data_IF_459304844326
#
_entry.id   IF_459304844326
#
_cell.length_a   1.000
_cell.length_b   1.000
_cell.length_c   1.000
_cell.angle_alpha   90.00
_cell.angle_beta   90.00
_cell.angle_gamma   90.00
#
_symmetry.space_group_name_H-M   'P 1'
#
loop_
_entity.id
_entity.type
_entity.pdbx_description
1 polymer ?
2 non-polymer ?
3 non-polymer ?
4 non-polymer ?
5 water ?
#
# COMPACT_ATOMS: atom_id res chain seq x y z
N UNK A 8 -7.94 -23.02 37.14
CA UNK A 8 -7.80 -22.86 38.61
C UNK A 8 -6.37 -23.28 38.97
N UNK A 9 -5.63 -22.47 39.72
CA UNK A 9 -4.18 -22.71 39.93
C UNK A 9 -3.44 -22.45 38.61
N UNK A 10 -2.88 -21.25 38.49
CA UNK A 10 -2.02 -20.80 37.37
C UNK A 10 -0.60 -20.68 37.93
N UNK A 11 0.45 -20.58 37.07
CA UNK A 11 1.78 -20.26 37.58
C UNK A 11 1.69 -18.87 38.20
N UNK A 12 2.63 -18.58 39.09
CA UNK A 12 2.85 -17.24 39.66
C UNK A 12 3.12 -16.27 38.49
N UNK A 13 2.55 -15.04 38.54
CA UNK A 13 2.98 -13.97 37.65
C UNK A 13 4.50 -13.75 37.66
N UNK A 14 5.17 -14.08 38.77
CA UNK A 14 6.66 -13.98 38.91
C UNK A 14 7.34 -14.80 37.81
N UNK A 15 6.80 -15.96 37.43
CA UNK A 15 7.45 -16.91 36.49
C UNK A 15 6.71 -16.93 35.15
N UNK A 16 5.58 -16.27 35.02
CA UNK A 16 4.81 -16.26 33.75
C UNK A 16 4.09 -14.92 33.61
N UNK A 17 4.67 -13.98 32.83
CA UNK A 17 4.24 -12.55 32.85
C UNK A 17 2.80 -12.39 32.40
N UNK A 18 2.23 -13.34 31.64
CA UNK A 18 0.90 -13.19 31.03
C UNK A 18 -0.16 -13.11 32.12
N UNK A 19 0.01 -13.86 33.22
CA UNK A 19 -1.11 -14.14 34.17
C UNK A 19 -1.11 -13.08 35.29
N UNK A 20 -0.34 -12.01 35.17
CA UNK A 20 -0.47 -10.82 36.08
C UNK A 20 -1.96 -10.43 36.04
N UNK A 21 -2.53 -9.97 37.14
CA UNK A 21 -3.99 -9.62 37.17
C UNK A 21 -4.29 -8.50 36.18
N UNK A 22 -5.31 -8.71 35.35
CA UNK A 22 -5.92 -7.67 34.51
C UNK A 22 -6.28 -6.49 35.43
N UNK A 23 -5.92 -5.29 34.99
CA UNK A 23 -6.16 -4.00 35.66
C UNK A 23 -5.92 -2.91 34.61
N UNK A 24 -6.27 -1.66 34.93
CA UNK A 24 -6.10 -0.53 34.00
C UNK A 24 -4.60 -0.22 33.86
N UNK A 25 -3.76 -0.80 34.73
CA UNK A 25 -2.27 -0.77 34.61
C UNK A 25 -1.79 -1.50 33.34
N UNK A 26 -2.58 -2.46 32.82
CA UNK A 26 -2.04 -3.38 31.77
C UNK A 26 -3.02 -3.66 30.62
N UNK A 27 -4.33 -3.51 30.79
CA UNK A 27 -5.35 -3.81 29.74
C UNK A 27 -6.58 -2.91 29.92
N UNK A 28 -7.13 -2.42 28.82
CA UNK A 28 -8.34 -1.55 28.76
C UNK A 28 -9.29 -2.11 27.68
N UNK A 29 -10.55 -2.33 28.06
CA UNK A 29 -11.63 -2.86 27.19
C UNK A 29 -12.61 -1.73 26.89
N UNK A 30 -13.27 -1.80 25.74
CA UNK A 30 -14.42 -0.94 25.39
C UNK A 30 -15.48 -1.23 26.44
N UNK A 31 -16.16 -0.21 26.93
CA UNK A 31 -17.31 -0.37 27.85
C UNK A 31 -18.48 0.34 27.20
N UNK A 32 -19.12 -0.33 26.24
CA UNK A 32 -20.25 0.26 25.47
C UNK A 32 -21.27 -0.83 25.18
N UNK A 33 -22.31 -0.49 24.45
CA UNK A 33 -23.43 -1.42 24.16
C UNK A 33 -22.97 -2.54 23.23
N UNK A 34 -21.90 -2.32 22.43
CA UNK A 34 -21.32 -3.34 21.51
C UNK A 34 -20.60 -4.41 22.34
N UNK A 35 -19.70 -4.00 23.23
CA UNK A 35 -18.90 -4.88 24.12
C UNK A 35 -19.77 -5.53 25.19
N UNK A 36 -21.06 -5.18 25.26
CA UNK A 36 -22.09 -6.01 25.97
C UNK A 36 -22.16 -7.36 25.24
N UNK A 37 -21.81 -8.44 25.95
CA UNK A 37 -21.80 -9.85 25.48
C UNK A 37 -20.86 -10.01 24.27
N UNK A 38 -20.66 -11.26 23.82
CA UNK A 38 -19.62 -11.62 22.87
C UNK A 38 -18.24 -11.45 23.51
N UNK A 39 -17.18 -11.47 22.70
CA UNK A 39 -15.78 -11.30 23.18
C UNK A 39 -15.63 -9.84 23.59
N UNK A 40 -15.04 -9.52 24.77
CA UNK A 40 -14.66 -8.14 25.09
C UNK A 40 -13.83 -7.56 23.94
N UNK A 41 -13.96 -6.26 23.69
CA UNK A 41 -13.20 -5.53 22.63
C UNK A 41 -12.03 -4.80 23.31
N UNK A 42 -10.81 -5.08 22.84
CA UNK A 42 -9.59 -4.52 23.47
C UNK A 42 -9.43 -3.10 22.95
N UNK A 43 -9.26 -2.13 23.85
CA UNK A 43 -8.93 -0.73 23.47
C UNK A 43 -7.41 -0.55 23.49
N UNK A 44 -6.75 -1.17 24.46
CA UNK A 44 -5.29 -1.10 24.58
C UNK A 44 -4.75 -2.02 25.65
N UNK A 45 -3.41 -2.15 25.71
CA UNK A 45 -2.75 -2.94 26.75
C UNK A 45 -1.26 -2.89 26.59
N UNK A 46 -0.55 -3.43 27.58
CA UNK A 46 0.88 -3.81 27.43
C UNK A 46 0.98 -4.80 26.27
N UNK A 47 2.13 -4.89 25.64
CA UNK A 47 2.27 -5.95 24.59
C UNK A 47 1.99 -7.33 25.23
N UNK A 48 2.39 -7.56 26.48
CA UNK A 48 2.17 -8.86 27.19
C UNK A 48 0.68 -9.17 27.21
N UNK A 49 -0.15 -8.21 27.59
CA UNK A 49 -1.61 -8.43 27.69
C UNK A 49 -2.22 -8.59 26.29
N UNK A 50 -1.75 -7.87 25.30
CA UNK A 50 -2.25 -8.08 23.91
C UNK A 50 -1.95 -9.52 23.47
N UNK A 51 -0.77 -10.02 23.79
CA UNK A 51 -0.36 -11.40 23.40
C UNK A 51 -1.26 -12.40 24.14
N UNK A 52 -1.50 -12.14 25.43
CA UNK A 52 -2.33 -13.06 26.25
C UNK A 52 -3.69 -13.14 25.57
N UNK A 53 -4.27 -12.00 25.15
CA UNK A 53 -5.65 -11.96 24.58
C UNK A 53 -5.66 -12.51 23.15
N UNK A 54 -4.53 -12.45 22.46
CA UNK A 54 -4.36 -13.04 21.12
C UNK A 54 -4.46 -14.58 21.16
N UNK A 55 -4.12 -15.17 22.31
CA UNK A 55 -3.93 -16.60 22.55
C UNK A 55 -4.67 -16.99 23.83
N UNK A 56 -5.91 -16.50 23.99
CA UNK A 56 -6.65 -16.56 25.27
C UNK A 56 -7.18 -17.97 25.49
N UNK A 57 -7.01 -18.56 26.68
CA UNK A 57 -7.49 -19.95 26.95
C UNK A 57 -9.02 -20.06 26.80
N UNK A 58 -9.77 -19.00 27.12
CA UNK A 58 -11.23 -19.08 27.36
C UNK A 58 -12.04 -19.05 26.07
N UNK A 59 -11.51 -18.49 24.99
CA UNK A 59 -12.22 -18.44 23.68
C UNK A 59 -11.26 -18.07 22.55
N UNK A 60 -11.63 -18.48 21.34
CA UNK A 60 -11.03 -18.09 20.04
C UNK A 60 -11.41 -16.64 19.75
N UNK A 61 -10.52 -15.90 19.10
CA UNK A 61 -10.80 -14.48 18.74
C UNK A 61 -10.23 -14.20 17.37
N UNK A 62 -10.82 -14.80 16.30
CA UNK A 62 -10.28 -14.67 14.94
C UNK A 62 -10.15 -13.22 14.45
N UNK A 63 -11.10 -12.35 14.83
CA UNK A 63 -11.12 -10.91 14.41
C UNK A 63 -9.87 -10.20 14.98
N UNK A 64 -9.57 -10.43 16.26
CA UNK A 64 -8.38 -9.86 16.93
C UNK A 64 -7.11 -10.40 16.26
N UNK A 65 -7.05 -11.71 16.02
CA UNK A 65 -5.85 -12.36 15.40
C UNK A 65 -5.58 -11.69 14.05
N UNK A 66 -6.62 -11.50 13.22
CA UNK A 66 -6.50 -10.89 11.89
C UNK A 66 -6.04 -9.44 12.01
N UNK A 67 -6.67 -8.65 12.88
CA UNK A 67 -6.28 -7.23 13.07
C UNK A 67 -4.88 -7.13 13.69
N UNK A 68 -4.57 -8.01 14.63
CA UNK A 68 -3.26 -7.98 15.32
C UNK A 68 -2.17 -8.22 14.28
N UNK A 69 -2.30 -9.29 13.49
CA UNK A 69 -1.22 -9.64 12.53
C UNK A 69 -1.12 -8.63 11.38
N UNK A 70 -2.16 -7.83 11.11
CA UNK A 70 -2.09 -6.69 10.14
C UNK A 70 -1.32 -5.52 10.74
N UNK A 71 -1.48 -5.24 12.04
CA UNK A 71 -1.08 -3.93 12.64
C UNK A 71 0.14 -4.02 13.58
N UNK A 72 0.54 -5.21 14.03
CA UNK A 72 1.45 -5.33 15.21
C UNK A 72 2.79 -4.66 14.92
N UNK A 73 3.19 -4.53 13.65
CA UNK A 73 4.54 -4.00 13.34
C UNK A 73 4.61 -2.51 13.76
N UNK A 74 3.48 -1.88 14.04
CA UNK A 74 3.47 -0.47 14.52
C UNK A 74 3.70 -0.42 16.04
N UNK A 75 3.88 -1.55 16.74
CA UNK A 75 4.13 -1.49 18.20
C UNK A 75 5.09 -2.58 18.66
N UNK A 76 5.49 -3.49 17.78
CA UNK A 76 6.25 -4.69 18.16
C UNK A 76 7.00 -5.20 16.93
N UNK A 77 8.28 -5.53 17.01
CA UNK A 77 8.99 -6.13 15.86
C UNK A 77 8.58 -7.60 15.67
N UNK A 78 8.64 -8.11 14.42
CA UNK A 78 8.45 -9.54 14.15
C UNK A 78 9.24 -10.48 15.09
N UNK A 79 10.53 -10.20 15.27
CA UNK A 79 11.42 -10.98 16.19
C UNK A 79 10.83 -10.97 17.60
N UNK A 80 10.30 -9.85 18.06
CA UNK A 80 9.77 -9.71 19.43
C UNK A 80 8.44 -10.46 19.51
N UNK A 81 7.62 -10.42 18.45
CA UNK A 81 6.37 -11.20 18.41
C UNK A 81 6.68 -12.69 18.55
N UNK A 82 7.63 -13.21 17.77
CA UNK A 82 7.98 -14.63 17.87
C UNK A 82 8.42 -14.94 19.31
N UNK A 83 9.28 -14.13 19.92
CA UNK A 83 9.79 -14.31 21.31
C UNK A 83 8.61 -14.31 22.29
N UNK A 84 7.67 -13.39 22.12
CA UNK A 84 6.47 -13.33 23.01
C UNK A 84 5.61 -14.58 22.85
N UNK A 85 5.44 -15.12 21.63
CA UNK A 85 4.60 -16.32 21.43
C UNK A 85 5.28 -17.56 22.00
N UNK A 86 6.59 -17.68 21.83
CA UNK A 86 7.36 -18.77 22.46
C UNK A 86 7.26 -18.63 23.99
N UNK A 87 7.38 -17.41 24.53
CA UNK A 87 7.28 -17.17 26.00
C UNK A 87 5.89 -17.62 26.45
N UNK A 88 4.87 -17.29 25.67
CA UNK A 88 3.47 -17.68 25.97
C UNK A 88 3.36 -19.21 26.00
N UNK A 89 4.01 -19.87 25.06
CA UNK A 89 3.91 -21.34 24.85
C UNK A 89 4.52 -22.08 26.05
N UNK A 90 5.58 -21.53 26.61
CA UNK A 90 6.41 -22.24 27.60
C UNK A 90 5.80 -22.00 28.97
N UNK A 91 4.67 -22.64 29.25
CA UNK A 91 3.86 -22.33 30.45
C UNK A 91 4.40 -23.14 31.62
N UNK A 92 4.85 -22.50 32.73
CA UNK A 92 5.26 -23.24 33.93
C UNK A 92 4.08 -23.87 34.70
N UNK A 93 4.35 -24.91 35.47
CA UNK A 93 3.27 -25.59 36.22
C UNK A 93 3.02 -24.78 37.50
N UNK A 94 1.76 -24.70 37.98
CA UNK A 94 1.48 -23.97 39.22
C UNK A 94 2.24 -24.58 40.40
N UNK A 95 2.37 -23.81 41.48
CA UNK A 95 3.07 -24.19 42.73
C UNK A 95 2.16 -25.20 43.44
N UNK A 96 2.61 -26.43 43.73
CA UNK A 96 1.69 -27.47 44.23
C UNK A 96 1.06 -27.05 45.57
N UNK A 97 -0.13 -27.58 45.87
CA UNK A 97 -0.91 -27.24 47.09
C UNK A 97 -0.17 -27.75 48.34
N UNK A 98 0.49 -28.92 48.23
CA UNK A 98 1.12 -29.68 49.35
C UNK A 98 1.55 -31.06 48.84
N UNK A 99 0.57 -31.88 48.45
CA UNK A 99 0.76 -33.23 47.83
C UNK A 99 -0.60 -33.82 47.45
N UNK A 112 -1.68 -33.69 42.02
CA UNK A 112 -1.94 -34.66 40.94
C UNK A 112 -3.08 -34.16 40.04
N UNK A 113 -4.30 -34.10 40.58
CA UNK A 113 -5.56 -33.73 39.89
C UNK A 113 -5.43 -32.33 39.27
N UNK A 114 -4.85 -31.38 40.02
CA UNK A 114 -4.79 -29.94 39.69
C UNK A 114 -4.04 -29.75 38.36
N UNK A 115 -2.89 -30.41 38.23
CA UNK A 115 -2.01 -30.44 37.03
C UNK A 115 -2.82 -30.97 35.84
N UNK A 116 -3.63 -32.01 36.03
CA UNK A 116 -4.43 -32.64 34.96
C UNK A 116 -5.43 -31.63 34.39
N UNK A 117 -6.08 -30.84 35.26
CA UNK A 117 -7.00 -29.76 34.83
C UNK A 117 -6.21 -28.65 34.11
N UNK A 118 -5.14 -28.19 34.74
CA UNK A 118 -4.31 -27.07 34.22
C UNK A 118 -3.89 -27.40 32.78
N UNK A 119 -3.47 -28.63 32.51
CA UNK A 119 -2.98 -29.05 31.17
C UNK A 119 -4.13 -29.09 30.18
N UNK A 120 -5.30 -29.54 30.61
CA UNK A 120 -6.48 -29.71 29.72
C UNK A 120 -7.17 -28.36 29.47
N UNK A 121 -7.34 -27.54 30.50
CA UNK A 121 -8.19 -26.32 30.43
C UNK A 121 -7.34 -25.08 30.16
N UNK A 122 -6.04 -25.08 30.49
CA UNK A 122 -5.20 -23.87 30.31
C UNK A 122 -4.16 -24.12 29.24
N UNK A 123 -3.26 -25.07 29.50
CA UNK A 123 -2.03 -25.23 28.68
C UNK A 123 -2.45 -25.58 27.25
N UNK A 124 -3.25 -26.62 27.06
CA UNK A 124 -3.53 -27.15 25.70
C UNK A 124 -4.21 -26.08 24.85
N UNK A 125 -5.29 -25.43 25.35
CA UNK A 125 -5.99 -24.40 24.57
C UNK A 125 -5.06 -23.22 24.22
N UNK A 126 -4.19 -22.78 25.15
CA UNK A 126 -3.23 -21.66 24.92
C UNK A 126 -2.25 -22.08 23.83
N UNK A 127 -1.73 -23.31 23.90
CA UNK A 127 -0.72 -23.78 22.93
C UNK A 127 -1.36 -23.91 21.55
N UNK A 128 -2.59 -24.40 21.44
CA UNK A 128 -3.30 -24.53 20.14
C UNK A 128 -3.56 -23.12 19.57
N UNK A 129 -3.89 -22.16 20.44
CA UNK A 129 -4.19 -20.78 20.01
C UNK A 129 -2.92 -20.13 19.45
N UNK A 130 -1.78 -20.40 20.07
CA UNK A 130 -0.47 -19.91 19.58
C UNK A 130 -0.19 -20.51 18.20
N UNK A 131 -0.37 -21.83 18.05
CA UNK A 131 -0.14 -22.51 16.74
C UNK A 131 -1.13 -21.97 15.70
N UNK A 132 -2.35 -21.57 16.10
CA UNK A 132 -3.29 -20.92 15.17
C UNK A 132 -2.73 -19.56 14.72
N UNK A 133 -2.14 -18.79 15.64
CA UNK A 133 -1.51 -17.48 15.33
C UNK A 133 -0.38 -17.73 14.34
N UNK A 134 0.44 -18.76 14.56
CA UNK A 134 1.58 -19.11 13.67
C UNK A 134 1.01 -19.43 12.27
N UNK A 135 -0.08 -20.16 12.21
CA UNK A 135 -0.70 -20.59 10.94
C UNK A 135 -1.19 -19.33 10.18
N UNK A 136 -1.89 -18.43 10.85
CA UNK A 136 -2.38 -17.16 10.22
C UNK A 136 -1.19 -16.34 9.74
N UNK A 137 -0.12 -16.31 10.52
CA UNK A 137 1.10 -15.49 10.29
C UNK A 137 1.76 -15.96 8.99
N UNK A 138 2.01 -17.25 8.87
CA UNK A 138 2.67 -17.78 7.64
C UNK A 138 1.69 -17.77 6.47
N UNK A 139 0.38 -17.89 6.70
CA UNK A 139 -0.58 -17.96 5.58
C UNK A 139 -0.71 -16.56 4.97
N UNK A 140 -0.88 -15.54 5.80
CA UNK A 140 -1.32 -14.19 5.37
C UNK A 140 -0.18 -13.17 5.46
N UNK A 141 0.93 -13.45 6.16
CA UNK A 141 2.01 -12.45 6.34
C UNK A 141 3.39 -13.08 6.20
N UNK A 142 3.54 -13.97 5.21
CA UNK A 142 4.79 -14.71 5.03
C UNK A 142 5.92 -13.73 4.67
N UNK A 143 5.59 -12.56 4.12
CA UNK A 143 6.59 -11.50 3.79
C UNK A 143 7.46 -11.20 5.03
N UNK A 144 6.93 -11.32 6.25
CA UNK A 144 7.79 -11.10 7.46
C UNK A 144 8.96 -12.07 7.42
N UNK A 145 8.71 -13.31 6.98
CA UNK A 145 9.76 -14.36 6.95
C UNK A 145 10.63 -14.23 5.70
N UNK A 146 10.04 -13.78 4.59
CA UNK A 146 10.78 -13.51 3.32
C UNK A 146 11.79 -12.39 3.59
N UNK A 147 11.42 -11.43 4.42
CA UNK A 147 12.27 -10.26 4.74
C UNK A 147 13.33 -10.62 5.77
N UNK A 148 13.12 -11.69 6.57
CA UNK A 148 14.00 -12.01 7.71
C UNK A 148 14.16 -13.54 7.82
N UNK A 149 15.20 -14.06 7.18
CA UNK A 149 15.46 -15.51 7.11
C UNK A 149 15.71 -16.06 8.52
N UNK A 150 16.34 -15.28 9.39
CA UNK A 150 16.61 -15.68 10.80
C UNK A 150 15.26 -15.83 11.50
N UNK A 151 14.28 -14.98 11.21
CA UNK A 151 12.94 -15.14 11.84
C UNK A 151 12.36 -16.51 11.47
N UNK A 152 12.49 -16.88 10.20
CA UNK A 152 12.00 -18.17 9.70
C UNK A 152 12.77 -19.32 10.36
N UNK A 153 14.09 -19.20 10.51
CA UNK A 153 14.95 -20.22 11.16
C UNK A 153 14.43 -20.42 12.59
N UNK A 154 14.17 -19.32 13.31
CA UNK A 154 13.65 -19.43 14.69
C UNK A 154 12.30 -20.16 14.67
N UNK A 155 11.42 -19.79 13.74
CA UNK A 155 10.06 -20.36 13.68
C UNK A 155 10.19 -21.87 13.41
N UNK A 156 10.98 -22.25 12.43
CA UNK A 156 11.07 -23.68 11.99
C UNK A 156 11.69 -24.52 13.11
N UNK A 157 12.72 -24.02 13.77
CA UNK A 157 13.37 -24.68 14.93
C UNK A 157 12.33 -24.92 16.05
N UNK A 158 11.56 -23.90 16.37
CA UNK A 158 10.54 -23.98 17.45
C UNK A 158 9.45 -25.02 17.12
N UNK A 159 8.83 -24.91 15.95
CA UNK A 159 7.69 -25.75 15.54
C UNK A 159 8.18 -27.21 15.45
N UNK A 160 9.43 -27.39 15.08
CA UNK A 160 10.02 -28.74 14.96
C UNK A 160 10.24 -29.32 16.37
N UNK A 161 10.25 -28.50 17.43
CA UNK A 161 10.52 -28.92 18.83
C UNK A 161 9.22 -29.32 19.53
N UNK A 162 8.07 -29.00 18.90
CA UNK A 162 6.75 -29.17 19.55
C UNK A 162 6.37 -30.66 19.44
N UNK A 163 6.08 -31.31 20.56
CA UNK A 163 5.80 -32.78 20.57
C UNK A 163 4.41 -33.14 21.10
N UNK A 164 3.58 -32.19 21.52
CA UNK A 164 2.21 -32.48 21.96
C UNK A 164 1.41 -33.29 20.94
N UNK A 165 0.72 -34.32 21.42
CA UNK A 165 -0.08 -35.23 20.58
C UNK A 165 -1.15 -34.41 19.86
N UNK A 166 -1.85 -33.53 20.56
CA UNK A 166 -2.89 -32.65 19.96
C UNK A 166 -2.26 -31.58 19.03
N UNK A 167 -0.99 -31.24 19.24
CA UNK A 167 -0.28 -30.19 18.43
C UNK A 167 0.07 -30.74 17.03
N UNK A 168 0.13 -32.08 16.87
CA UNK A 168 0.69 -32.70 15.64
C UNK A 168 0.01 -32.14 14.38
N UNK A 169 -1.32 -32.11 14.29
CA UNK A 169 -2.00 -31.71 13.03
C UNK A 169 -1.71 -30.21 12.80
N UNK A 170 -1.49 -29.43 13.86
CA UNK A 170 -1.23 -27.98 13.70
C UNK A 170 0.17 -27.78 13.13
N UNK A 171 1.17 -28.47 13.68
CA UNK A 171 2.57 -28.38 13.21
C UNK A 171 2.61 -28.77 11.72
N UNK A 172 1.92 -29.86 11.34
CA UNK A 172 1.89 -30.35 9.94
C UNK A 172 1.28 -29.26 9.03
N UNK A 173 0.18 -28.66 9.47
CA UNK A 173 -0.53 -27.58 8.75
C UNK A 173 0.43 -26.41 8.51
N UNK A 174 1.11 -25.96 9.56
CA UNK A 174 2.08 -24.83 9.45
C UNK A 174 3.18 -25.26 8.49
N UNK A 175 3.71 -26.48 8.64
CA UNK A 175 4.85 -26.93 7.80
C UNK A 175 4.43 -26.93 6.32
N UNK A 176 3.21 -27.31 6.01
CA UNK A 176 2.75 -27.43 4.62
C UNK A 176 2.61 -26.01 4.03
N UNK A 177 2.17 -25.05 4.84
CA UNK A 177 2.03 -23.63 4.37
C UNK A 177 3.41 -23.08 4.03
N UNK A 178 4.39 -23.35 4.88
CA UNK A 178 5.77 -22.86 4.69
C UNK A 178 6.33 -23.49 3.41
N UNK A 179 6.18 -24.80 3.24
CA UNK A 179 6.61 -25.50 1.99
C UNK A 179 5.96 -24.79 0.79
N UNK A 180 4.65 -24.57 0.81
CA UNK A 180 3.95 -23.92 -0.32
C UNK A 180 4.51 -22.50 -0.55
N UNK A 181 4.73 -21.74 0.53
CA UNK A 181 5.16 -20.33 0.43
C UNK A 181 6.54 -20.27 -0.20
N UNK A 182 7.46 -21.12 0.27
CA UNK A 182 8.83 -21.25 -0.28
C UNK A 182 8.77 -21.63 -1.76
N UNK A 183 7.90 -22.57 -2.13
CA UNK A 183 7.81 -23.07 -3.54
C UNK A 183 7.30 -21.96 -4.46
N UNK A 184 6.58 -20.97 -3.94
CA UNK A 184 6.03 -19.83 -4.72
C UNK A 184 6.99 -18.63 -4.67
N UNK A 185 8.28 -18.88 -4.40
CA UNK A 185 9.40 -17.92 -4.61
C UNK A 185 10.44 -18.55 -5.54
N UNK A 186 10.05 -19.58 -6.29
CA UNK A 186 10.84 -20.23 -7.36
C UNK A 186 9.95 -20.39 -8.59
N UNK A 187 8.86 -21.17 -8.47
CA UNK A 187 7.88 -21.47 -9.54
C UNK A 187 7.16 -20.18 -9.96
N UNK A 193 1.02 -14.99 -16.71
CA UNK A 193 -0.02 -14.06 -17.24
C UNK A 193 -0.95 -14.86 -18.18
N UNK A 194 -2.27 -14.80 -17.93
CA UNK A 194 -3.27 -15.77 -18.46
C UNK A 194 -4.62 -15.06 -18.69
N UNK A 195 -4.91 -14.70 -19.95
CA UNK A 195 -6.07 -13.88 -20.38
C UNK A 195 -7.39 -14.68 -20.34
N UNK A 196 -8.41 -14.13 -19.69
CA UNK A 196 -9.79 -14.70 -19.58
C UNK A 196 -10.65 -14.34 -20.81
N UNK A 197 -10.09 -13.62 -21.79
CA UNK A 197 -10.77 -13.04 -22.98
C UNK A 197 -9.70 -12.27 -23.77
N UNK A 198 -9.87 -12.05 -25.09
CA UNK A 198 -8.81 -11.49 -25.89
C UNK A 198 -8.53 -10.05 -25.47
N UNK A 199 -7.25 -9.69 -25.22
CA UNK A 199 -6.88 -8.31 -24.94
C UNK A 199 -6.78 -7.53 -26.26
N UNK A 200 -6.90 -6.19 -26.24
CA UNK A 200 -6.82 -5.44 -27.49
C UNK A 200 -5.42 -5.43 -28.09
N UNK A 201 -5.34 -5.27 -29.42
CA UNK A 201 -4.05 -5.16 -30.08
C UNK A 201 -3.36 -3.88 -29.59
N UNK A 202 -2.04 -3.96 -29.50
CA UNK A 202 -1.15 -2.89 -28.97
C UNK A 202 -1.12 -1.75 -30.00
N UNK A 203 -1.30 -0.50 -29.57
CA UNK A 203 -1.37 0.67 -30.48
C UNK A 203 0.03 1.30 -30.59
N UNK A 204 0.44 1.61 -31.81
CA UNK A 204 1.73 2.30 -32.15
C UNK A 204 1.45 3.59 -32.91
N UNK A 205 2.29 4.61 -32.71
CA UNK A 205 2.16 5.94 -33.34
C UNK A 205 3.44 6.19 -34.16
N UNK A 206 4.36 7.03 -33.68
CA UNK A 206 5.61 7.38 -34.41
C UNK A 206 6.69 6.39 -33.98
N UNK A 207 6.91 6.22 -32.68
CA UNK A 207 7.87 5.24 -32.12
C UNK A 207 7.49 3.82 -32.56
N UNK A 208 8.50 3.01 -32.89
CA UNK A 208 8.35 1.63 -33.40
C UNK A 208 9.00 0.69 -32.39
N UNK A 209 8.51 -0.57 -32.27
CA UNK A 209 9.08 -1.53 -31.32
C UNK A 209 10.60 -1.69 -31.46
N UNK A 210 11.28 -1.96 -30.34
CA UNK A 210 12.75 -2.11 -30.26
C UNK A 210 13.48 -0.82 -30.58
N UNK A 211 12.78 0.32 -30.67
CA UNK A 211 13.36 1.67 -30.86
C UNK A 211 13.13 2.48 -29.59
N UNK A 212 13.48 1.92 -28.44
CA UNK A 212 13.21 2.50 -27.09
C UNK A 212 13.88 3.88 -26.97
N UNK A 213 14.92 4.16 -27.76
CA UNK A 213 15.64 5.46 -27.72
C UNK A 213 14.71 6.54 -28.28
N UNK A 214 13.79 6.20 -29.18
CA UNK A 214 12.82 7.14 -29.83
C UNK A 214 11.56 7.30 -28.97
N UNK A 215 11.44 6.59 -27.85
CA UNK A 215 10.23 6.62 -26.99
C UNK A 215 10.14 7.99 -26.30
N UNK A 216 8.98 8.63 -26.44
CA UNK A 216 8.70 9.98 -25.91
C UNK A 216 7.19 10.05 -25.64
N UNK A 217 6.80 10.93 -24.74
CA UNK A 217 5.38 11.28 -24.55
C UNK A 217 4.69 11.42 -25.91
N UNK A 218 5.33 12.09 -26.87
CA UNK A 218 4.63 12.54 -28.10
C UNK A 218 4.80 11.53 -29.24
N UNK A 219 5.72 10.56 -29.15
CA UNK A 219 5.99 9.57 -30.23
C UNK A 219 5.28 8.22 -29.97
N UNK A 220 5.05 7.87 -28.72
CA UNK A 220 4.26 6.68 -28.37
C UNK A 220 2.79 7.01 -28.62
N UNK A 221 1.96 5.98 -28.76
CA UNK A 221 0.49 6.16 -28.91
C UNK A 221 -0.08 6.52 -27.55
N UNK A 222 -0.90 7.59 -27.42
CA UNK A 222 -1.44 7.97 -26.12
C UNK A 222 -2.28 6.83 -25.48
N UNK A 223 -3.01 6.07 -26.30
CA UNK A 223 -3.77 4.88 -25.81
C UNK A 223 -2.81 3.93 -25.12
N UNK A 224 -1.72 3.59 -25.79
CA UNK A 224 -0.81 2.57 -25.26
C UNK A 224 0.03 3.11 -24.11
N UNK A 225 0.34 4.41 -24.08
CA UNK A 225 0.93 5.04 -22.85
C UNK A 225 0.00 4.77 -21.66
N UNK A 226 -1.28 5.09 -21.81
CA UNK A 226 -2.27 4.91 -20.73
C UNK A 226 -2.35 3.41 -20.36
N UNK A 227 -2.41 2.51 -21.34
CA UNK A 227 -2.51 1.05 -21.07
C UNK A 227 -1.28 0.54 -20.30
N UNK A 228 -0.10 0.91 -20.75
CA UNK A 228 1.16 0.37 -20.20
C UNK A 228 1.35 0.97 -18.80
N UNK A 229 1.00 2.24 -18.60
CA UNK A 229 1.09 2.88 -17.26
C UNK A 229 0.08 2.23 -16.32
N UNK A 230 -1.10 1.89 -16.84
CA UNK A 230 -2.17 1.23 -16.07
C UNK A 230 -1.69 -0.16 -15.63
N UNK A 231 -1.14 -0.97 -16.52
CA UNK A 231 -0.62 -2.30 -16.13
C UNK A 231 0.44 -2.11 -15.05
N UNK A 232 1.35 -1.16 -15.23
CA UNK A 232 2.47 -0.95 -14.28
C UNK A 232 1.89 -0.53 -12.93
N UNK A 233 0.97 0.42 -12.92
CA UNK A 233 0.39 0.97 -11.66
C UNK A 233 -0.49 -0.08 -10.99
N UNK A 234 -1.24 -0.84 -11.77
CA UNK A 234 -2.05 -1.97 -11.26
C UNK A 234 -1.12 -2.96 -10.53
N UNK A 235 0.00 -3.34 -11.14
CA UNK A 235 0.97 -4.31 -10.56
C UNK A 235 1.53 -3.75 -9.24
N UNK A 236 1.87 -2.46 -9.20
CA UNK A 236 2.47 -1.83 -7.99
C UNK A 236 1.41 -1.84 -6.90
N UNK A 237 0.20 -1.43 -7.25
CA UNK A 237 -0.94 -1.34 -6.32
C UNK A 237 -1.25 -2.73 -5.73
N UNK A 238 -1.27 -3.77 -6.56
CA UNK A 238 -1.66 -5.12 -6.13
C UNK A 238 -0.61 -5.71 -5.18
N UNK A 239 0.60 -5.13 -5.13
CA UNK A 239 1.71 -5.67 -4.29
C UNK A 239 1.73 -4.99 -2.93
N UNK A 240 0.96 -3.91 -2.71
CA UNK A 240 1.04 -3.17 -1.41
C UNK A 240 0.27 -3.95 -0.35
N UNK A 241 0.93 -4.32 0.75
CA UNK A 241 0.25 -5.01 1.87
C UNK A 241 -0.28 -3.93 2.80
N UNK A 242 -1.48 -4.15 3.39
CA UNK A 242 -2.00 -3.24 4.41
C UNK A 242 -0.99 -2.83 5.50
N UNK A 243 -0.15 -3.77 5.95
CA UNK A 243 0.85 -3.53 7.01
C UNK A 243 1.92 -2.51 6.59
N UNK A 244 2.08 -2.26 5.28
CA UNK A 244 3.07 -1.24 4.81
C UNK A 244 2.57 0.18 5.16
N UNK A 245 1.28 0.32 5.46
CA UNK A 245 0.60 1.61 5.72
C UNK A 245 0.34 1.82 7.21
N UNK A 246 0.28 0.76 8.01
CA UNK A 246 -0.12 0.88 9.44
C UNK A 246 1.05 1.50 10.20
N UNK A 247 0.75 2.42 11.12
CA UNK A 247 1.77 3.06 11.96
C UNK A 247 2.55 4.09 11.17
N UNK A 248 2.05 4.55 10.02
CA UNK A 248 2.79 5.45 9.09
C UNK A 248 4.22 4.92 8.89
N UNK A 249 4.41 3.61 8.78
CA UNK A 249 5.78 3.00 8.82
C UNK A 249 6.58 3.41 7.57
N UNK A 250 5.92 3.81 6.48
CA UNK A 250 6.64 4.20 5.24
C UNK A 250 7.42 5.52 5.40
N UNK A 251 7.18 6.29 6.47
CA UNK A 251 7.85 7.59 6.74
C UNK A 251 8.85 7.47 7.90
N UNK A 252 9.09 6.26 8.43
CA UNK A 252 9.91 6.01 9.65
C UNK A 252 11.20 5.29 9.27
N UNK A 253 12.08 5.07 10.26
CA UNK A 253 13.49 4.65 10.00
C UNK A 253 13.50 3.27 9.33
N UNK A 254 12.57 2.36 9.67
CA UNK A 254 12.52 1.00 9.06
C UNK A 254 11.56 0.99 7.86
N UNK A 255 11.41 2.10 7.14
CA UNK A 255 10.44 2.20 6.00
C UNK A 255 10.83 1.23 4.89
N UNK A 256 12.11 1.11 4.56
CA UNK A 256 12.57 0.28 3.42
C UNK A 256 12.21 -1.19 3.67
N UNK A 257 12.02 -1.59 4.94
CA UNK A 257 11.73 -2.99 5.34
C UNK A 257 10.23 -3.16 5.52
N UNK A 258 9.57 -2.17 6.13
CA UNK A 258 8.12 -2.27 6.45
C UNK A 258 7.28 -1.96 5.20
N UNK A 259 7.78 -1.16 4.25
CA UNK A 259 6.92 -0.52 3.21
C UNK A 259 7.58 -0.55 1.83
N UNK A 260 8.25 -1.64 1.40
CA UNK A 260 9.02 -1.60 0.17
C UNK A 260 8.13 -1.46 -1.07
N UNK A 261 6.94 -2.04 -1.04
CA UNK A 261 6.01 -2.02 -2.21
C UNK A 261 5.34 -0.64 -2.26
N UNK A 262 5.01 -0.11 -1.09
CA UNK A 262 4.38 1.23 -1.02
C UNK A 262 5.39 2.28 -1.48
N UNK A 263 6.65 2.16 -1.06
CA UNK A 263 7.69 3.13 -1.45
C UNK A 263 7.90 3.09 -2.97
N UNK A 264 7.88 1.92 -3.58
CA UNK A 264 8.02 1.76 -5.05
C UNK A 264 6.88 2.51 -5.76
N UNK A 265 5.66 2.33 -5.28
CA UNK A 265 4.40 2.96 -5.75
C UNK A 265 4.52 4.48 -5.61
N UNK A 266 4.95 4.98 -4.46
CA UNK A 266 5.14 6.45 -4.21
C UNK A 266 6.24 6.97 -5.14
N UNK A 267 7.35 6.26 -5.28
CA UNK A 267 8.46 6.72 -6.14
C UNK A 267 7.97 6.78 -7.61
N UNK A 268 7.20 5.78 -8.02
CA UNK A 268 6.58 5.74 -9.36
C UNK A 268 5.73 7.00 -9.56
N UNK A 269 4.85 7.32 -8.61
CA UNK A 269 3.90 8.46 -8.69
C UNK A 269 4.69 9.78 -8.82
N UNK A 270 5.69 9.97 -7.96
CA UNK A 270 6.60 11.15 -7.98
C UNK A 270 7.25 11.28 -9.36
N UNK A 271 7.88 10.21 -9.86
CA UNK A 271 8.60 10.22 -11.13
C UNK A 271 7.63 10.49 -12.28
N UNK A 272 6.45 9.89 -12.26
CA UNK A 272 5.53 10.07 -13.40
C UNK A 272 4.95 11.48 -13.38
N UNK A 273 4.62 12.00 -12.19
CA UNK A 273 4.06 13.35 -12.02
C UNK A 273 5.09 14.38 -12.52
N UNK A 274 6.35 14.26 -12.07
CA UNK A 274 7.45 15.16 -12.47
C UNK A 274 7.75 15.01 -13.95
N UNK A 275 7.60 13.80 -14.51
CA UNK A 275 7.79 13.57 -15.96
C UNK A 275 6.78 14.39 -16.77
N UNK A 276 5.50 14.32 -16.40
CA UNK A 276 4.43 15.10 -17.04
C UNK A 276 4.79 16.58 -16.97
N UNK A 277 5.24 17.04 -15.81
CA UNK A 277 5.57 18.47 -15.57
C UNK A 277 6.72 18.86 -16.49
N UNK A 278 7.75 18.02 -16.53
CA UNK A 278 8.98 18.22 -17.35
C UNK A 278 8.63 18.32 -18.84
N UNK A 279 7.82 17.39 -19.37
CA UNK A 279 7.38 17.39 -20.79
C UNK A 279 6.69 18.73 -21.12
N UNK A 280 5.84 19.25 -20.25
CA UNK A 280 5.11 20.53 -20.48
C UNK A 280 6.12 21.69 -20.47
N UNK A 281 6.87 21.85 -19.38
CA UNK A 281 7.64 23.10 -19.08
C UNK A 281 8.83 23.17 -20.02
N UNK A 282 9.40 22.03 -20.41
CA UNK A 282 10.55 22.00 -21.34
C UNK A 282 10.07 22.18 -22.79
N UNK A 283 8.76 22.13 -23.09
CA UNK A 283 8.24 22.43 -24.44
C UNK A 283 8.22 23.96 -24.58
N UNK A 284 9.35 24.53 -25.01
CA UNK A 284 9.54 26.01 -25.00
C UNK A 284 8.68 26.63 -26.09
N UNK A 285 8.53 25.93 -27.20
CA UNK A 285 7.68 26.36 -28.34
C UNK A 285 6.21 26.27 -27.90
N UNK A 286 5.48 27.35 -28.06
CA UNK A 286 4.07 27.45 -27.60
C UNK A 286 3.18 26.36 -28.22
N UNK A 287 3.23 26.15 -29.54
CA UNK A 287 2.35 25.21 -30.29
C UNK A 287 2.65 23.77 -29.82
N UNK A 288 3.93 23.47 -29.66
CA UNK A 288 4.38 22.16 -29.15
C UNK A 288 3.86 21.99 -27.71
N UNK A 289 4.01 23.00 -26.86
CA UNK A 289 3.57 22.92 -25.46
C UNK A 289 2.05 22.67 -25.40
N UNK A 290 1.25 23.36 -26.21
CA UNK A 290 -0.23 23.13 -26.25
C UNK A 290 -0.49 21.69 -26.71
N UNK A 291 0.24 21.21 -27.71
CA UNK A 291 0.05 19.83 -28.21
C UNK A 291 0.41 18.81 -27.12
N UNK A 292 1.40 19.13 -26.29
CA UNK A 292 1.91 18.23 -25.20
C UNK A 292 0.82 18.17 -24.13
N UNK A 293 0.34 19.31 -23.68
CA UNK A 293 -0.75 19.35 -22.69
C UNK A 293 -1.97 18.62 -23.26
N UNK A 294 -2.31 18.85 -24.52
CA UNK A 294 -3.47 18.20 -25.21
C UNK A 294 -3.31 16.67 -25.18
N UNK A 295 -2.13 16.19 -25.52
CA UNK A 295 -1.81 14.75 -25.50
C UNK A 295 -1.94 14.16 -24.07
N UNK A 296 -1.44 14.85 -23.04
CA UNK A 296 -1.57 14.43 -21.63
C UNK A 296 -3.05 14.34 -21.27
N UNK A 297 -3.88 15.29 -21.73
CA UNK A 297 -5.34 15.21 -21.49
C UNK A 297 -5.96 13.98 -22.21
N UNK A 298 -5.49 13.64 -23.42
CA UNK A 298 -5.94 12.43 -24.12
C UNK A 298 -5.52 11.20 -23.28
N UNK A 299 -4.31 11.19 -22.73
CA UNK A 299 -3.85 10.05 -21.88
C UNK A 299 -4.78 9.98 -20.67
N UNK A 300 -5.06 11.13 -20.05
CA UNK A 300 -6.01 11.24 -18.93
C UNK A 300 -7.36 10.58 -19.31
N UNK A 301 -7.87 10.81 -20.51
CA UNK A 301 -9.19 10.26 -20.92
C UNK A 301 -9.10 8.73 -21.03
N UNK A 302 -8.00 8.19 -21.51
CA UNK A 302 -7.84 6.72 -21.59
C UNK A 302 -7.66 6.14 -20.16
N UNK A 303 -6.90 6.79 -19.29
CA UNK A 303 -6.86 6.39 -17.85
C UNK A 303 -8.27 6.31 -17.29
N UNK A 304 -9.11 7.30 -17.58
CA UNK A 304 -10.53 7.32 -17.10
C UNK A 304 -11.30 6.11 -17.63
N UNK A 305 -11.23 5.87 -18.93
CA UNK A 305 -11.87 4.72 -19.59
C UNK A 305 -11.38 3.40 -18.94
N UNK A 306 -10.16 3.34 -18.40
CA UNK A 306 -9.57 2.12 -17.79
C UNK A 306 -9.83 2.05 -16.28
N UNK A 307 -10.55 3.03 -15.72
CA UNK A 307 -10.71 3.19 -14.25
C UNK A 307 -9.34 3.25 -13.56
N UNK A 308 -8.33 3.84 -14.20
CA UNK A 308 -7.03 4.08 -13.54
C UNK A 308 -7.06 5.49 -12.91
N UNK A 309 -7.68 5.60 -11.76
CA UNK A 309 -7.85 6.89 -11.02
C UNK A 309 -6.52 7.35 -10.47
N UNK A 310 -5.62 6.40 -10.19
CA UNK A 310 -4.23 6.71 -9.85
C UNK A 310 -3.65 7.57 -10.97
N UNK A 311 -3.74 7.11 -12.23
CA UNK A 311 -3.19 7.83 -13.41
C UNK A 311 -3.89 9.18 -13.61
N UNK A 312 -5.21 9.21 -13.46
CA UNK A 312 -6.00 10.46 -13.61
C UNK A 312 -5.43 11.50 -12.63
N UNK A 313 -5.30 11.11 -11.37
CA UNK A 313 -4.94 12.08 -10.31
C UNK A 313 -3.44 12.37 -10.32
N UNK A 314 -2.59 11.50 -10.87
CA UNK A 314 -1.18 11.87 -11.19
C UNK A 314 -1.15 13.04 -12.21
N UNK A 315 -1.95 13.02 -13.27
CA UNK A 315 -1.99 14.12 -14.27
C UNK A 315 -2.60 15.36 -13.61
N UNK A 316 -3.68 15.22 -12.84
CA UNK A 316 -4.23 16.35 -12.04
C UNK A 316 -3.12 16.94 -11.17
N UNK A 317 -2.35 16.12 -10.46
CA UNK A 317 -1.23 16.60 -9.60
C UNK A 317 -0.22 17.39 -10.46
N UNK A 318 0.12 16.89 -11.66
CA UNK A 318 1.10 17.59 -12.51
C UNK A 318 0.54 18.96 -12.95
N UNK A 319 -0.74 19.03 -13.30
CA UNK A 319 -1.31 20.29 -13.88
C UNK A 319 -1.51 21.31 -12.75
N UNK A 320 -1.67 20.87 -11.51
CA UNK A 320 -1.87 21.80 -10.36
C UNK A 320 -0.52 22.15 -9.73
N UNK A 321 0.60 21.64 -10.25
CA UNK A 321 1.92 21.89 -9.67
C UNK A 321 2.23 23.37 -9.90
N UNK A 322 3.08 23.98 -9.10
CA UNK A 322 3.27 25.47 -9.17
C UNK A 322 3.81 25.86 -10.57
N UNK A 323 4.67 25.03 -11.18
CA UNK A 323 5.39 25.35 -12.44
C UNK A 323 4.45 25.21 -13.65
N UNK A 324 3.42 24.36 -13.59
CA UNK A 324 2.47 24.14 -14.71
C UNK A 324 1.19 24.95 -14.51
N UNK A 325 0.68 25.00 -13.27
CA UNK A 325 -0.60 25.69 -12.93
C UNK A 325 -0.64 27.13 -13.48
N UNK A 326 0.52 27.78 -13.54
CA UNK A 326 0.66 29.23 -13.87
C UNK A 326 0.76 29.45 -15.39
N UNK A 327 0.75 28.39 -16.21
CA UNK A 327 0.87 28.50 -17.69
C UNK A 327 -0.47 28.84 -18.35
N UNK A 328 -1.07 29.96 -17.94
CA UNK A 328 -2.42 30.36 -18.38
C UNK A 328 -2.47 30.43 -19.91
N UNK A 329 -1.42 30.86 -20.60
CA UNK A 329 -1.48 30.94 -22.08
C UNK A 329 -1.71 29.53 -22.62
N UNK A 330 -0.98 28.54 -22.11
CA UNK A 330 -1.07 27.15 -22.60
C UNK A 330 -2.50 26.60 -22.35
N UNK A 331 -3.03 26.74 -21.15
CA UNK A 331 -4.40 26.22 -20.82
C UNK A 331 -5.45 26.91 -21.70
N UNK A 332 -5.36 28.22 -21.88
CA UNK A 332 -6.40 29.01 -22.62
C UNK A 332 -6.43 28.57 -24.08
N UNK A 333 -5.32 28.03 -24.60
CA UNK A 333 -5.20 27.64 -26.02
C UNK A 333 -5.74 26.23 -26.28
N UNK A 334 -6.11 25.46 -25.24
CA UNK A 334 -6.69 24.10 -25.45
C UNK A 334 -8.01 24.20 -26.22
N UNK A 335 -8.33 23.19 -27.02
CA UNK A 335 -9.72 22.91 -27.47
C UNK A 335 -10.65 22.89 -26.24
N UNK A 336 -11.85 23.43 -26.38
CA UNK A 336 -12.75 23.58 -25.22
C UNK A 336 -13.10 22.17 -24.68
N UNK A 337 -13.16 21.14 -25.53
CA UNK A 337 -13.55 19.77 -25.09
C UNK A 337 -12.40 19.18 -24.26
N UNK A 338 -11.14 19.45 -24.64
CA UNK A 338 -9.97 18.99 -23.87
C UNK A 338 -9.98 19.74 -22.55
N UNK A 339 -10.27 21.03 -22.54
CA UNK A 339 -10.26 21.82 -21.29
C UNK A 339 -11.36 21.26 -20.37
N UNK A 340 -12.48 20.84 -20.95
CA UNK A 340 -13.67 20.33 -20.20
C UNK A 340 -13.26 19.02 -19.49
N UNK A 341 -12.71 18.08 -20.24
CA UNK A 341 -12.21 16.77 -19.74
C UNK A 341 -11.26 17.03 -18.57
N UNK A 342 -10.36 18.00 -18.69
CA UNK A 342 -9.36 18.30 -17.64
C UNK A 342 -10.05 18.89 -16.41
N UNK A 343 -10.97 19.84 -16.62
CA UNK A 343 -11.67 20.52 -15.50
C UNK A 343 -12.40 19.47 -14.66
N UNK A 344 -13.10 18.54 -15.31
CA UNK A 344 -13.88 17.47 -14.65
C UNK A 344 -12.93 16.57 -13.85
N UNK A 345 -11.78 16.20 -14.40
CA UNK A 345 -10.76 15.42 -13.66
C UNK A 345 -10.32 16.23 -12.43
N UNK A 346 -9.97 17.51 -12.63
CA UNK A 346 -9.41 18.38 -11.55
C UNK A 346 -10.44 18.41 -10.42
N UNK A 347 -11.72 18.40 -10.79
CA UNK A 347 -12.86 18.51 -9.84
C UNK A 347 -12.96 17.26 -8.95
N UNK A 348 -12.55 16.07 -9.45
CA UNK A 348 -12.59 14.81 -8.67
C UNK A 348 -11.87 15.02 -7.33
N UNK A 349 -10.80 15.81 -7.34
CA UNK A 349 -9.87 16.06 -6.20
C UNK A 349 -10.41 17.10 -5.20
N UNK A 350 -11.29 18.00 -5.64
CA UNK A 350 -11.76 19.15 -4.81
C UNK A 350 -12.67 18.65 -3.70
N UNK A 351 -12.75 19.39 -2.58
CA UNK A 351 -13.63 19.10 -1.42
C UNK A 351 -13.31 17.70 -0.88
N UNK A 352 -12.06 17.45 -0.52
CA UNK A 352 -11.60 16.17 0.07
C UNK A 352 -12.01 14.99 -0.82
N UNK A 353 -11.87 15.13 -2.14
CA UNK A 353 -12.03 14.04 -3.14
C UNK A 353 -13.47 13.53 -3.12
N UNK A 354 -14.43 14.41 -2.83
CA UNK A 354 -15.86 14.02 -2.73
C UNK A 354 -16.32 13.33 -4.03
N UNK A 355 -16.10 13.95 -5.18
CA UNK A 355 -16.56 13.38 -6.49
C UNK A 355 -15.73 12.14 -6.87
N UNK A 356 -14.46 12.11 -6.49
CA UNK A 356 -13.60 10.92 -6.75
C UNK A 356 -14.21 9.70 -6.05
N UNK A 357 -14.63 9.87 -4.79
CA UNK A 357 -15.11 8.77 -3.93
C UNK A 357 -16.43 8.25 -4.47
N UNK A 358 -17.27 9.16 -4.96
CA UNK A 358 -18.54 8.82 -5.64
C UNK A 358 -18.19 7.98 -6.87
N UNK A 359 -17.27 8.45 -7.71
CA UNK A 359 -16.94 7.76 -8.97
C UNK A 359 -16.39 6.36 -8.67
N UNK A 360 -15.46 6.23 -7.71
CA UNK A 360 -14.78 4.95 -7.36
C UNK A 360 -15.85 3.92 -6.99
N UNK A 361 -16.86 4.32 -6.22
CA UNK A 361 -17.92 3.39 -5.74
C UNK A 361 -18.78 2.88 -6.90
N UNK A 362 -18.88 3.62 -8.02
CA UNK A 362 -19.85 3.38 -9.13
C UNK A 362 -19.25 2.46 -10.19
N UNK A 363 -17.92 2.24 -10.21
CA UNK A 363 -17.31 1.61 -11.41
C UNK A 363 -17.27 0.10 -11.23
N UNK A 364 -17.08 -0.61 -12.35
CA UNK A 364 -16.80 -2.05 -12.41
C UNK A 364 -15.28 -2.24 -12.50
N UNK A 365 -14.62 -2.97 -11.57
CA UNK A 365 -13.22 -3.35 -11.74
C UNK A 365 -13.01 -4.05 -13.08
N UNK A 366 -11.78 -4.12 -13.64
CA UNK A 366 -10.58 -3.69 -12.93
C UNK A 366 -10.46 -2.17 -12.80
N UNK A 367 -9.74 -1.77 -11.75
CA UNK A 367 -9.54 -0.36 -11.39
C UNK A 367 -8.18 -0.22 -10.71
N UNK A 368 -7.58 0.97 -10.78
CA UNK A 368 -6.41 1.35 -9.96
C UNK A 368 -6.86 2.55 -9.14
N UNK A 369 -7.24 2.35 -7.86
CA UNK A 369 -7.65 3.45 -6.98
C UNK A 369 -6.52 4.48 -6.90
N UNK A 370 -6.88 5.75 -6.63
CA UNK A 370 -5.89 6.80 -6.30
C UNK A 370 -5.29 6.47 -4.93
N UNK A 371 -4.00 6.17 -4.90
CA UNK A 371 -3.39 5.64 -3.66
C UNK A 371 -3.13 6.78 -2.67
N UNK A 372 -2.84 7.99 -3.18
CA UNK A 372 -2.55 9.19 -2.36
C UNK A 372 -3.57 9.40 -1.26
N UNK A 373 -4.85 9.17 -1.53
CA UNK A 373 -5.94 9.43 -0.53
C UNK A 373 -5.84 8.47 0.68
N UNK A 374 -5.45 7.21 0.50
CA UNK A 374 -5.29 6.25 1.62
C UNK A 374 -4.16 6.75 2.51
N UNK A 375 -3.05 7.18 1.92
CA UNK A 375 -1.87 7.76 2.62
C UNK A 375 -2.32 8.97 3.45
N UNK A 376 -3.05 9.91 2.83
CA UNK A 376 -3.51 11.13 3.51
C UNK A 376 -4.38 10.72 4.70
N UNK A 377 -5.33 9.81 4.48
CA UNK A 377 -6.30 9.43 5.53
C UNK A 377 -5.56 8.70 6.65
N UNK A 378 -4.52 7.94 6.35
CA UNK A 378 -3.76 7.17 7.39
C UNK A 378 -2.91 8.19 8.16
N UNK A 379 -2.18 9.05 7.45
CA UNK A 379 -1.41 10.16 8.09
C UNK A 379 -2.32 10.96 9.04
N UNK A 380 -3.53 11.31 8.61
CA UNK A 380 -4.44 12.07 9.52
C UNK A 380 -4.76 11.20 10.74
N UNK A 381 -5.04 9.91 10.56
CA UNK A 381 -5.44 9.03 11.70
C UNK A 381 -4.22 8.82 12.61
N UNK A 382 -3.03 8.64 12.04
CA UNK A 382 -1.77 8.39 12.79
C UNK A 382 -1.42 9.64 13.62
N UNK A 383 -1.52 10.83 13.05
CA UNK A 383 -1.16 12.10 13.73
C UNK A 383 -2.22 12.45 14.79
N UNK A 384 -3.47 12.01 14.59
CA UNK A 384 -4.63 12.41 15.40
C UNK A 384 -4.94 11.51 16.60
N UNK A 385 -4.28 10.36 16.73
CA UNK A 385 -4.49 9.41 17.85
C UNK A 385 -3.14 9.05 18.45
N UNK A 386 -3.02 9.01 19.78
CA UNK A 386 -1.74 8.65 20.43
C UNK A 386 -1.47 7.15 20.23
N UNK A 387 -0.21 6.80 20.00
CA UNK A 387 0.31 5.40 19.92
C UNK A 387 0.06 4.67 21.24
N UNK A 388 0.13 5.43 22.34
CA UNK A 388 0.00 4.94 23.72
C UNK A 388 -1.19 5.61 24.39
N UNK A 389 -2.01 4.81 25.06
CA UNK A 389 -2.97 5.24 26.10
C UNK A 389 -2.24 5.91 27.28
N UNK A 390 -0.97 5.56 27.52
CA UNK A 390 -0.02 6.23 28.46
C UNK A 390 1.34 5.51 28.45
N UNK A 391 2.42 6.24 28.71
CA UNK A 391 3.79 5.67 28.89
C UNK A 391 4.23 5.87 30.34
N UNK A 392 3.34 6.26 31.25
CA UNK A 392 3.67 6.47 32.68
C UNK A 392 3.51 5.15 33.46
N UNK A 393 4.64 4.56 33.88
CA UNK A 393 4.71 3.30 34.63
C UNK A 393 4.68 2.05 33.75
N UNK A 394 4.22 2.19 32.50
CA UNK A 394 4.11 1.08 31.49
C UNK A 394 3.88 1.67 30.10
N UNK A 395 4.28 0.93 29.05
CA UNK A 395 3.93 1.22 27.63
C UNK A 395 2.54 0.59 27.37
N UNK A 396 1.49 1.39 27.55
CA UNK A 396 0.09 0.94 27.33
C UNK A 396 -0.32 1.23 25.87
N UNK A 397 -0.19 0.24 24.97
CA UNK A 397 -0.41 0.42 23.49
C UNK A 397 -1.87 0.74 23.20
N UNK A 398 -2.08 1.79 22.43
CA UNK A 398 -3.43 2.17 21.94
C UNK A 398 -3.83 1.19 20.83
N UNK A 399 -4.58 0.13 21.12
CA UNK A 399 -4.92 -0.86 20.07
C UNK A 399 -6.07 -0.32 19.21
N UNK A 400 -7.00 0.43 19.79
CA UNK A 400 -8.19 0.97 19.06
C UNK A 400 -7.72 1.83 17.89
N UNK A 401 -6.64 2.58 18.07
CA UNK A 401 -5.98 3.32 16.97
C UNK A 401 -5.63 2.38 15.82
N UNK A 402 -5.12 1.19 16.13
CA UNK A 402 -4.63 0.24 15.11
C UNK A 402 -5.85 -0.37 14.41
N UNK A 403 -6.90 -0.68 15.15
CA UNK A 403 -8.17 -1.15 14.57
C UNK A 403 -8.70 -0.09 13.59
N UNK A 404 -8.62 1.18 13.92
CA UNK A 404 -9.12 2.24 13.01
C UNK A 404 -8.27 2.26 11.74
N UNK A 405 -6.95 2.22 11.86
CA UNK A 405 -6.08 2.25 10.65
C UNK A 405 -6.31 0.99 9.82
N UNK A 406 -6.57 -0.17 10.43
CA UNK A 406 -6.75 -1.44 9.70
C UNK A 406 -8.06 -1.35 8.90
N UNK A 407 -9.05 -0.61 9.38
CA UNK A 407 -10.32 -0.40 8.64
C UNK A 407 -9.97 0.37 7.37
N UNK A 408 -9.16 1.42 7.46
CA UNK A 408 -8.73 2.19 6.26
C UNK A 408 -7.90 1.30 5.34
N UNK A 409 -6.91 0.57 5.86
CA UNK A 409 -6.00 -0.22 5.00
C UNK A 409 -6.79 -1.35 4.37
N UNK A 410 -7.82 -1.85 5.07
CA UNK A 410 -8.69 -2.94 4.58
C UNK A 410 -9.38 -2.57 3.27
N UNK A 411 -9.66 -1.28 3.04
CA UNK A 411 -10.33 -0.74 1.82
C UNK A 411 -9.44 -0.98 0.59
N UNK A 412 -8.12 -0.89 0.76
CA UNK A 412 -7.14 -1.10 -0.34
C UNK A 412 -7.36 -2.49 -0.95
N UNK A 413 -7.74 -3.49 -0.17
CA UNK A 413 -7.71 -4.92 -0.62
C UNK A 413 -8.79 -5.21 -1.66
N UNK A 414 -9.91 -4.48 -1.62
CA UNK A 414 -11.08 -4.87 -2.45
C UNK A 414 -10.77 -4.69 -3.95
N UNK A 415 -9.77 -3.89 -4.36
CA UNK A 415 -9.45 -3.66 -5.79
C UNK A 415 -8.11 -4.30 -6.22
N UNK A 416 -7.53 -5.17 -5.39
CA UNK A 416 -6.25 -5.85 -5.71
C UNK A 416 -6.50 -7.20 -6.39
N UNK A 417 -7.74 -7.62 -6.60
CA UNK A 417 -8.02 -9.02 -7.04
C UNK A 417 -8.31 -9.11 -8.54
N UNK A 418 -8.59 -8.00 -9.23
CA UNK A 418 -9.06 -8.07 -10.65
C UNK A 418 -7.98 -7.53 -11.59
N UNK A 419 -7.29 -8.40 -12.34
CA UNK A 419 -6.27 -7.93 -13.27
C UNK A 419 -6.92 -7.35 -14.54
N UNK A 420 -6.16 -6.55 -15.26
CA UNK A 420 -6.57 -5.89 -16.50
C UNK A 420 -6.46 -6.92 -17.61
N UNK A 421 -7.38 -6.88 -18.56
CA UNK A 421 -7.24 -7.63 -19.84
C UNK A 421 -6.50 -6.77 -20.87
N UNK A 422 -5.21 -6.54 -20.62
CA UNK A 422 -4.30 -5.73 -21.44
C UNK A 422 -2.98 -6.48 -21.57
N UNK A 423 -2.41 -6.49 -22.76
CA UNK A 423 -1.12 -7.15 -23.05
C UNK A 423 0.00 -6.19 -22.63
N UNK A 424 1.01 -6.70 -21.93
CA UNK A 424 2.25 -5.93 -21.58
C UNK A 424 3.06 -5.73 -22.86
N UNK A 425 3.53 -4.50 -23.09
CA UNK A 425 4.51 -4.15 -24.14
C UNK A 425 5.85 -3.97 -23.42
N UNK A 426 6.74 -4.98 -23.47
CA UNK A 426 7.90 -4.99 -22.56
C UNK A 426 8.84 -3.80 -22.75
N UNK A 427 9.00 -3.24 -23.95
CA UNK A 427 9.88 -2.05 -24.14
C UNK A 427 9.21 -0.83 -23.48
N UNK A 428 7.91 -0.63 -23.68
CA UNK A 428 7.18 0.49 -23.03
C UNK A 428 7.24 0.32 -21.51
N UNK A 429 7.08 -0.91 -21.02
CA UNK A 429 7.09 -1.21 -19.57
C UNK A 429 8.46 -0.78 -19.01
N UNK A 430 9.53 -1.19 -19.68
CA UNK A 430 10.93 -0.87 -19.24
C UNK A 430 11.12 0.65 -19.26
N UNK A 431 10.64 1.30 -20.33
CA UNK A 431 10.69 2.77 -20.49
C UNK A 431 10.07 3.45 -19.26
N UNK A 432 8.85 3.06 -18.90
CA UNK A 432 8.07 3.65 -17.79
C UNK A 432 8.63 3.23 -16.42
N UNK A 433 9.21 2.04 -16.31
CA UNK A 433 9.84 1.61 -15.03
C UNK A 433 11.10 2.42 -14.77
N UNK A 434 11.70 3.00 -15.80
CA UNK A 434 13.03 3.66 -15.70
C UNK A 434 12.91 5.16 -15.89
N UNK A 435 11.71 5.73 -15.80
CA UNK A 435 11.55 7.21 -15.86
C UNK A 435 12.34 7.85 -14.72
N UNK A 436 13.21 8.77 -15.06
CA UNK A 436 14.05 9.49 -14.07
C UNK A 436 14.11 10.96 -14.45
N UNK A 437 12.99 11.72 -14.34
CA UNK A 437 12.97 13.10 -14.78
C UNK A 437 13.96 13.93 -13.95
N UNK A 438 14.16 13.59 -12.68
CA UNK A 438 15.05 14.36 -11.76
C UNK A 438 16.52 14.21 -12.18
N UNK A 439 16.87 13.19 -12.97
CA UNK A 439 18.29 12.87 -13.27
C UNK A 439 19.06 12.69 -11.99
N UNK A 440 20.17 13.41 -11.81
CA UNK A 440 21.06 13.33 -10.62
C UNK A 440 20.77 14.49 -9.65
N UNK A 441 19.75 15.31 -9.93
CA UNK A 441 19.37 16.46 -9.08
C UNK A 441 18.48 15.98 -7.93
N UNK A 442 18.46 16.77 -6.86
CA UNK A 442 17.46 16.70 -5.76
C UNK A 442 16.08 17.03 -6.32
N UNK A 443 15.02 16.50 -5.68
CA UNK A 443 13.61 16.86 -5.96
C UNK A 443 13.42 18.37 -5.83
N UNK A 444 14.09 19.00 -4.85
CA UNK A 444 13.99 20.46 -4.62
C UNK A 444 14.75 21.20 -5.72
N UNK A 445 15.96 20.76 -6.08
CA UNK A 445 16.75 21.39 -7.17
C UNK A 445 15.97 21.23 -8.48
N UNK A 446 15.29 20.10 -8.65
CA UNK A 446 14.55 19.77 -9.90
C UNK A 446 13.31 20.67 -10.02
N UNK A 447 12.54 20.81 -8.95
CA UNK A 447 11.29 21.62 -8.91
C UNK A 447 11.65 23.11 -8.95
N UNK A 448 12.80 23.52 -8.43
CA UNK A 448 13.28 24.92 -8.60
C UNK A 448 13.59 25.13 -10.09
N UNK A 449 14.23 24.16 -10.73
CA UNK A 449 14.53 24.19 -12.18
C UNK A 449 13.21 24.36 -12.95
N UNK A 450 12.19 23.53 -12.66
CA UNK A 450 10.92 23.56 -13.41
C UNK A 450 10.26 24.94 -13.27
N UNK A 451 10.34 25.52 -12.08
CA UNK A 451 9.69 26.82 -11.78
C UNK A 451 10.45 27.92 -12.54
N UNK A 452 11.78 27.86 -12.54
CA UNK A 452 12.56 28.90 -13.25
C UNK A 452 12.30 28.75 -14.75
N UNK A 453 12.17 27.53 -15.27
CA UNK A 453 11.90 27.35 -16.71
C UNK A 453 10.47 27.83 -17.03
N UNK A 454 9.52 27.59 -16.14
CA UNK A 454 8.12 28.06 -16.28
C UNK A 454 8.07 29.60 -16.43
N UNK A 455 8.79 30.33 -15.56
CA UNK A 455 8.93 31.82 -15.62
C UNK A 455 9.56 32.27 -16.94
N UNK A 456 10.42 31.46 -17.57
CA UNK A 456 11.08 31.76 -18.88
C UNK A 456 10.09 31.61 -20.04
N UNK A 457 9.31 30.52 -20.05
CA UNK A 457 8.39 30.21 -21.19
C UNK A 457 7.11 31.05 -21.08
N UNK A 458 6.70 31.43 -19.88
CA UNK A 458 5.53 32.31 -19.65
C UNK A 458 5.84 33.27 -18.52
N UNK A 459 6.54 34.39 -18.83
CA UNK A 459 6.97 35.35 -17.81
C UNK A 459 5.81 36.03 -17.07
N UNK A 460 6.05 36.54 -15.86
CA UNK A 460 5.08 37.39 -15.12
C UNK A 460 5.10 38.81 -15.75
N UNK A 461 4.54 38.94 -16.96
CA UNK A 461 4.28 40.23 -17.61
C UNK A 461 3.03 40.04 -18.45
N UNK A 462 2.39 41.14 -18.90
CA UNK A 462 1.15 41.01 -19.64
C UNK A 462 1.37 40.81 -21.15
N UNK A 463 2.60 40.57 -21.61
CA UNK A 463 2.89 40.45 -23.06
C UNK A 463 2.47 39.07 -23.56
N UNK A 464 2.30 38.95 -24.88
CA UNK A 464 2.04 37.65 -25.53
C UNK A 464 3.19 36.75 -25.12
N UNK A 465 2.99 35.42 -25.13
CA UNK A 465 4.04 34.50 -24.73
C UNK A 465 5.23 34.59 -25.69
N UNK A 466 6.46 34.45 -25.17
CA UNK A 466 7.66 34.35 -26.00
C UNK A 466 7.56 33.30 -27.12
N UNK A 467 8.21 33.57 -28.23
CA UNK A 467 8.24 32.67 -29.42
C UNK A 467 9.61 32.01 -29.43
N UNK A 468 9.66 30.80 -28.91
CA UNK A 468 10.85 29.91 -28.96
C UNK A 468 10.67 28.92 -30.09
N UNK A 469 11.78 28.47 -30.73
CA UNK A 469 11.68 27.42 -31.72
C UNK A 469 11.56 26.03 -31.07
N UNK A 470 11.01 25.09 -31.84
CA UNK A 470 10.94 23.65 -31.50
C UNK A 470 12.36 23.09 -31.59
N UNK A 471 12.71 22.15 -30.70
CA UNK A 471 14.00 21.39 -30.75
C UNK A 471 13.72 20.00 -31.33
N UNK A 472 12.45 19.58 -31.33
CA UNK A 472 12.01 18.25 -31.83
C UNK A 472 11.41 18.45 -33.22
N UNK A 473 11.36 17.38 -34.01
CA UNK A 473 10.91 17.40 -35.42
C UNK A 473 9.68 16.50 -35.63
N UNK A 474 9.26 15.73 -34.62
CA UNK A 474 8.07 14.83 -34.75
C UNK A 474 6.84 15.69 -35.06
N UNK A 475 5.92 15.18 -35.87
CA UNK A 475 4.55 15.75 -36.06
C UNK A 475 3.89 15.95 -34.68
N UNK A 476 3.22 17.08 -34.45
CA UNK A 476 2.47 17.37 -33.19
C UNK A 476 1.09 16.71 -33.26
N UNK A 477 0.69 16.17 -34.42
CA UNK A 477 -0.69 15.69 -34.66
C UNK A 477 -0.92 14.39 -33.86
N UNK A 478 -1.93 14.38 -32.99
CA UNK A 478 -2.33 13.18 -32.20
C UNK A 478 -2.99 12.15 -33.12
N UNK A 479 -2.75 10.84 -32.92
CA UNK A 479 -3.50 9.81 -33.65
C UNK A 479 -4.90 9.68 -33.01
N UNK A 480 -5.12 10.41 -31.92
CA UNK A 480 -6.38 10.38 -31.17
C UNK A 480 -6.42 9.15 -30.26
N UNK A 481 -7.53 8.95 -29.58
CA UNK A 481 -7.66 7.84 -28.59
C UNK A 481 -8.78 6.86 -28.99
N UNK A 482 -9.18 6.83 -30.26
CA UNK A 482 -10.00 5.72 -30.78
C UNK A 482 -8.99 4.70 -31.30
N UNK A 483 -9.04 3.42 -30.85
CA UNK A 483 -8.12 2.39 -31.33
C UNK A 483 -8.10 2.33 -32.87
N UNK A 484 -6.90 2.49 -33.46
CA UNK A 484 -6.69 2.46 -34.93
C UNK A 484 -6.45 1.02 -35.34
N UNK A 485 -5.25 0.51 -34.99
CA UNK A 485 -4.84 -0.92 -35.07
C UNK A 485 -5.96 -1.80 -34.49
N UNK A 486 -6.61 -1.35 -33.41
CA UNK A 486 -7.84 -1.96 -32.85
C UNK A 486 -8.81 -2.35 -33.94
N UNK A 487 -9.13 -1.40 -34.85
CA UNK A 487 -9.67 -1.59 -36.24
C UNK A 487 -10.68 -2.72 -36.29
#
# INVERSE_FOLDING_TARGET
>A
GAMAEQQLRLPSPEVYRFVVKDSEENIVFEDNLQSRSGIPIIKGGTVVKLIERLTYHMYADPNFVRTFLTTYRSFCKPQELLSLLIERFEIPEPEPTDADKLAIEKGEQPISADLKRFRKEYVQPVQLRILNVFRHWVEHHFYDFERDLYLLERLESFISSVRGKAMKKWVESIAKIIRRKKQAQANGVSHNITFESPPPPIEWHISKPGHIETFDLMTLHPIEIARQLTLLESDLYRKVQPSELVGSVWTKEDKEINSPNLLKMIRHTTNLTLWFEKCIVEAENFEERVAVLSRIIEILQVFQDLNNFNGVLEIVSAVNSVSVYRLDHTFEALQERKRKILDEAVELSQDHFKKYLVKLKSINPPCVPFFGIYLTNILKTEEGNNDFLTRHGKDLINFSKRRKVAEITGEIQQYQNQPYCLRIEPDMRRFFENLNPMGSASEKEFTDYLFNKSLEIEPRNPKQPPRFPRKSTFSLKSPGIRPNTGRHGS
#
